data_IF_396281536054
#
_entry.id   IF_396281536054
#
_cell.length_a   1.000
_cell.length_b   1.000
_cell.length_c   1.000
_cell.angle_alpha   90.00
_cell.angle_beta   90.00
_cell.angle_gamma   90.00
#
_symmetry.space_group_name_H-M   'P 1'
#
loop_
_entity.id
_entity.type
_entity.pdbx_description
1 polymer ?
#
# COMPACT_ATOMS: atom_id res chain seq x y z
N UNK A 1 31.30 9.30 31.90
CA UNK A 1 30.40 8.33 31.78
C UNK A 1 30.99 7.61 32.54
N UNK A 2 30.30 6.56 33.88
CA UNK A 2 31.02 5.63 34.18
C UNK A 2 30.52 4.20 34.27
N UNK A 3 31.29 3.38 33.19
CA UNK A 3 30.68 2.20 33.01
C UNK A 3 31.28 1.43 33.99
N UNK A 4 29.96 0.90 34.53
CA UNK A 4 30.34 -0.36 36.27
C UNK A 4 31.03 -1.52 35.51
N UNK A 5 32.12 -2.04 35.52
CA UNK A 5 33.12 -2.90 35.42
C UNK A 5 32.41 -4.35 35.78
N UNK A 6 31.39 -4.76 36.34
CA UNK A 6 30.57 -6.06 36.70
C UNK A 6 30.43 -7.04 35.82
N UNK A 7 31.09 -8.01 35.89
CA UNK A 7 31.57 -9.09 35.37
C UNK A 7 30.26 -10.02 35.03
N UNK A 8 28.98 -9.82 35.64
CA UNK A 8 27.83 -10.17 35.65
C UNK A 8 26.73 -9.36 34.94
N UNK A 9 27.13 -8.43 34.54
CA UNK A 9 26.41 -7.13 33.85
C UNK A 9 26.75 -7.15 32.74
N UNK A 10 26.16 -8.01 31.99
CA UNK A 10 25.66 -7.80 30.11
C UNK A 10 24.67 -7.70 29.94
N UNK A 11 25.08 -6.85 28.43
CA UNK A 11 23.41 -6.58 28.16
C UNK A 11 23.79 -6.86 26.64
N UNK A 12 22.78 -6.81 25.89
CA UNK A 12 22.84 -7.63 24.35
C UNK A 12 23.02 -5.96 23.75
N UNK A 13 23.94 -6.03 23.12
CA UNK A 13 24.56 -4.62 22.05
C UNK A 13 23.85 -5.09 20.51
N UNK A 14 23.43 -3.99 20.39
CA UNK A 14 22.93 -4.39 19.20
C UNK A 14 23.81 -3.82 17.74
N UNK A 15 23.73 -3.99 16.70
CA UNK A 15 24.15 -2.94 15.57
C UNK A 15 23.28 -1.97 15.50
N UNK A 16 23.81 -0.57 15.53
CA UNK A 16 23.65 0.49 15.44
C UNK A 16 24.25 1.80 14.49
N UNK A 17 23.44 2.63 14.06
CA UNK A 17 23.70 3.93 12.94
C UNK A 17 22.81 4.60 13.21
N UNK A 18 23.95 6.59 13.00
CA UNK A 18 23.13 7.39 13.41
C UNK A 18 22.53 7.87 11.91
N UNK A 19 21.03 8.43 10.97
CA UNK A 19 21.48 8.93 9.77
C UNK A 19 20.20 9.88 10.06
N UNK A 20 20.44 10.64 9.52
CA UNK A 20 19.54 12.45 9.61
C UNK A 20 19.38 12.87 11.42
N UNK A 21 20.12 12.38 12.08
CA UNK A 21 19.31 12.58 13.83
C UNK A 21 18.50 11.71 13.98
N UNK A 22 18.53 10.46 13.24
CA UNK A 22 17.72 8.76 13.41
C UNK A 22 18.30 8.14 13.63
N UNK A 23 18.55 7.33 14.92
CA UNK A 23 19.05 6.17 15.73
C UNK A 23 18.05 4.61 14.87
N UNK A 24 19.10 4.44 13.88
CA UNK A 24 18.53 3.03 13.44
C UNK A 24 19.40 1.84 14.33
N UNK A 25 18.83 0.74 14.82
CA UNK A 25 19.04 -0.27 15.25
C UNK A 25 18.74 -1.67 14.46
N UNK A 26 19.41 -2.73 14.04
CA UNK A 26 18.72 -4.07 13.91
C UNK A 26 18.84 -4.73 15.57
N UNK A 27 17.61 -5.35 15.28
CA UNK A 27 17.46 -6.29 16.64
C UNK A 27 17.71 -7.73 16.95
N UNK A 28 18.54 -7.85 16.33
CA UNK A 28 19.19 -8.90 15.48
C UNK A 28 20.87 -9.00 16.72
N UNK A 29 20.97 -10.13 17.42
CA UNK A 29 22.27 -9.79 17.86
C UNK A 29 23.47 -11.06 17.98
N UNK A 30 22.98 -12.12 16.54
CA UNK A 30 23.91 -12.83 16.00
C UNK A 30 25.17 -12.48 15.36
N UNK A 31 25.79 -13.03 15.69
CA UNK A 31 27.49 -12.71 15.15
C UNK A 31 27.48 -12.63 13.53
N UNK A 32 26.60 -13.08 12.98
CA UNK A 32 26.56 -12.97 11.07
C UNK A 32 26.27 -11.43 10.87
N UNK A 33 25.06 -10.54 11.74
CA UNK A 33 24.65 -9.53 11.16
C UNK A 33 25.05 -8.26 12.22
N UNK A 34 26.41 -8.25 12.82
CA UNK A 34 27.46 -7.52 12.99
C UNK A 34 27.63 -6.18 12.03
N UNK A 35 27.81 -6.45 10.80
CA UNK A 35 27.55 -5.95 9.56
C UNK A 35 26.82 -5.38 8.80
N UNK A 36 25.71 -6.19 9.37
CA UNK A 36 24.43 -5.66 8.36
C UNK A 36 23.63 -4.49 8.31
N UNK A 37 24.14 -3.25 8.68
CA UNK A 37 24.38 -1.76 8.97
C UNK A 37 25.25 -1.51 7.53
N UNK A 38 26.44 -2.34 7.03
CA UNK A 38 27.13 -1.66 6.10
C UNK A 38 26.19 -2.62 4.85
N UNK A 39 26.20 -4.07 4.95
CA UNK A 39 25.14 -4.25 3.76
C UNK A 39 24.09 -3.79 3.29
N UNK A 40 23.15 -3.46 4.49
CA UNK A 40 21.16 -3.35 4.49
C UNK A 40 21.81 -1.67 4.92
N UNK A 41 22.25 -0.31 4.36
CA UNK A 41 22.27 0.88 4.96
C UNK A 41 20.89 1.33 5.02
N UNK A 42 20.41 2.53 6.01
CA UNK A 42 19.29 2.77 6.54
C UNK A 42 18.90 3.98 5.07
N UNK A 43 17.77 3.61 4.92
CA UNK A 43 17.02 3.71 3.29
C UNK A 43 17.56 5.72 3.59
N UNK A 44 18.32 6.14 2.11
CA UNK A 44 18.15 7.42 2.28
C UNK A 44 17.15 7.65 1.95
N UNK A 45 16.48 8.94 2.45
CA UNK A 45 15.42 10.07 2.92
C UNK A 45 15.51 10.99 2.37
N UNK A 46 15.73 11.48 0.77
CA UNK A 46 16.14 13.04 0.10
C UNK A 46 15.52 14.41 1.16
N UNK A 47 14.20 13.97 1.26
CA UNK A 47 13.21 15.39 1.93
C UNK A 47 13.80 15.45 3.30
N UNK A 48 14.68 14.86 4.47
CA UNK A 48 14.92 15.40 5.54
C UNK A 48 16.10 15.86 5.18
N UNK A 49 16.70 16.33 3.58
CA UNK A 49 18.07 17.09 3.90
C UNK A 49 17.74 18.46 3.12
N UNK A 50 16.66 18.37 2.62
CA UNK A 50 15.78 19.45 2.73
C UNK A 50 15.71 20.80 3.77
N UNK A 51 16.39 22.08 3.90
CA UNK A 51 16.11 23.53 5.12
C UNK A 51 14.76 23.56 4.98
N UNK A 52 13.95 23.79 4.28
CA UNK A 52 12.43 23.60 4.16
C UNK A 52 11.39 22.94 4.85
N UNK A 53 12.16 21.06 4.85
CA UNK A 53 11.59 20.44 5.68
C UNK A 53 11.24 20.72 6.92
N UNK A 54 10.58 20.61 7.57
CA UNK A 54 9.94 20.85 8.95
C UNK A 54 9.94 19.33 9.10
N UNK A 55 11.35 19.17 10.19
CA UNK A 55 11.36 18.15 10.96
C UNK A 55 10.23 17.85 11.82
N UNK A 56 8.94 17.51 11.80
CA UNK A 56 8.31 17.18 13.61
C UNK A 56 8.28 15.95 14.04
N UNK A 57 9.74 16.15 14.91
CA UNK A 57 9.54 14.34 15.59
C UNK A 57 8.08 14.57 16.64
N UNK A 58 7.29 14.14 16.35
CA UNK A 58 6.07 13.23 16.82
C UNK A 58 6.31 11.77 17.51
N UNK A 59 6.25 11.39 18.50
CA UNK A 59 6.12 9.97 18.70
C UNK A 59 4.81 9.83 18.53
N UNK A 60 4.38 8.56 17.69
CA UNK A 60 3.30 8.27 17.36
C UNK A 60 3.43 6.69 17.97
N UNK A 61 2.89 6.44 19.58
CA UNK A 61 2.76 4.80 19.30
C UNK A 61 1.37 4.61 18.49
N UNK A 62 1.85 3.86 17.16
CA UNK A 62 0.78 3.35 16.65
C UNK A 62 0.45 1.67 16.98
N UNK A 63 -0.37 1.65 17.83
CA UNK A 63 -1.08 0.56 18.25
C UNK A 63 -1.26 -0.62 17.44
N UNK A 64 -1.07 -0.93 16.15
CA UNK A 64 -0.77 -1.47 15.09
C UNK A 64 0.31 -2.37 14.46
N UNK A 65 0.36 -3.46 14.91
CA UNK A 65 1.54 -4.31 14.52
C UNK A 65 1.97 -4.35 13.24
N UNK A 66 3.70 -4.46 12.67
CA UNK A 66 4.05 -4.06 11.60
C UNK A 66 3.89 -5.33 10.74
N UNK A 67 2.59 -6.47 11.24
CA UNK A 67 2.05 -7.13 10.22
C UNK A 67 1.19 -7.54 9.71
N UNK A 68 0.55 -6.07 9.70
CA UNK A 68 -1.03 -5.90 9.05
C UNK A 68 -0.92 -4.65 8.28
N UNK A 69 -0.93 -4.26 7.04
CA UNK A 69 -0.89 -3.27 6.40
C UNK A 69 -1.34 -2.43 7.01
N UNK A 70 -1.10 -1.11 6.97
CA UNK A 70 -1.81 0.54 7.31
C UNK A 70 -2.88 1.01 6.72
N UNK A 71 -3.25 -0.15 5.22
CA UNK A 71 -4.04 0.40 4.49
C UNK A 71 -5.00 -0.69 5.08
N UNK A 72 -4.85 -2.04 4.67
CA UNK A 72 -6.23 -3.21 5.38
C UNK A 72 -6.68 -2.80 6.52
N UNK A 73 -6.09 -2.24 7.54
CA UNK A 73 -6.90 -2.16 8.77
C UNK A 73 -7.26 -0.18 9.30
N UNK A 74 -7.17 0.64 8.20
CA UNK A 74 -7.78 1.86 8.25
C UNK A 74 -8.99 1.38 7.54
N UNK A 75 -9.83 2.39 8.35
CA UNK A 75 -11.84 1.86 8.29
C UNK A 75 -11.87 2.88 6.73
N UNK A 76 -10.94 3.98 6.90
CA UNK A 76 -11.25 4.75 5.17
C UNK A 76 -10.17 4.13 4.53
N UNK A 77 -9.23 3.51 4.34
CA UNK A 77 -8.49 3.01 3.37
C UNK A 77 -9.51 1.32 2.75
N UNK A 78 -9.71 0.95 3.57
CA UNK A 78 -10.65 -0.36 3.59
C UNK A 78 -11.75 -0.17 2.91
N UNK A 79 -11.99 0.78 3.08
CA UNK A 79 -13.80 1.22 2.30
C UNK A 79 -13.36 1.75 0.72
N UNK A 80 -12.29 2.29 0.56
CA UNK A 80 -11.62 3.02 -0.76
C UNK A 80 -11.17 1.85 -1.49
N UNK A 81 -10.43 0.70 -0.93
CA UNK A 81 -9.91 -0.13 -1.77
C UNK A 81 -11.32 -1.57 -1.71
N UNK A 82 -12.05 -1.42 -1.08
CA UNK A 82 -13.07 -2.29 -1.71
C UNK A 82 -14.22 -1.38 -2.80
N UNK A 83 -14.69 -0.50 -2.54
CA UNK A 83 -14.92 0.56 -3.71
C UNK A 83 -14.28 0.03 -4.69
N UNK A 84 -12.93 0.27 -4.83
CA UNK A 84 -12.00 0.27 -6.28
C UNK A 84 -12.38 -0.80 -6.73
N UNK A 85 -12.04 -2.10 -6.02
CA UNK A 85 -12.62 -3.44 -6.35
C UNK A 85 -13.78 -4.14 -7.21
N UNK A 86 -14.77 -3.31 -6.08
CA UNK A 86 -16.25 -3.79 -6.54
C UNK A 86 -16.65 -2.52 -8.19
N UNK A 87 -15.79 -1.69 -7.77
CA UNK A 87 -16.11 -0.78 -9.40
C UNK A 87 -15.43 -1.50 -10.64
N UNK A 88 -14.05 -1.91 -10.10
CA UNK A 88 -13.44 -2.64 -11.21
C UNK A 88 -14.66 -4.11 -11.43
N UNK A 89 -15.25 -5.01 -10.81
CA UNK A 89 -16.06 -5.99 -10.91
C UNK A 89 -17.15 -5.31 -11.96
N UNK A 90 -17.41 -4.17 -11.49
CA UNK A 90 -18.71 -4.22 -12.86
C UNK A 90 -18.65 -3.40 -13.86
N UNK A 91 -16.67 -3.25 -14.01
CA UNK A 91 -16.40 -2.83 -15.83
C UNK A 91 -16.12 -3.37 -16.47
N UNK A 92 -15.91 -4.99 -15.56
CA UNK A 92 -15.48 -6.28 -16.39
C UNK A 92 -16.86 -6.92 -16.86
N UNK A 93 -18.02 -7.19 -16.03
CA UNK A 93 -19.48 -7.60 -16.32
C UNK A 93 -20.03 -6.68 -17.20
N UNK A 94 -19.95 -5.53 -17.12
CA UNK A 94 -20.54 -3.92 -18.72
C UNK A 94 -19.65 -4.82 -20.00
N UNK A 95 -18.52 -5.13 -19.83
CA UNK A 95 -17.47 -5.44 -21.21
C UNK A 95 -18.36 -6.75 -21.50
N UNK A 96 -18.24 -7.93 -20.60
CA UNK A 96 -18.77 -9.18 -20.64
C UNK A 96 -19.93 -9.01 -21.69
N UNK A 97 -21.40 -8.32 -21.03
CA UNK A 97 -22.48 -7.63 -21.19
C UNK A 97 -22.02 -7.67 -22.97
N UNK A 98 -21.39 -6.67 -23.24
CA UNK A 98 -21.51 -6.24 -24.99
C UNK A 98 -21.15 -7.43 -25.24
N UNK A 99 -19.99 -8.02 -25.00
CA UNK A 99 -19.86 -9.41 -25.93
C UNK A 99 -20.95 -10.44 -26.34
N UNK A 100 -21.50 -10.60 -24.81
CA UNK A 100 -22.49 -11.43 -25.68
C UNK A 100 -23.80 -10.91 -26.03
N UNK A 101 -23.96 -9.88 -26.10
CA UNK A 101 -25.21 -8.95 -27.41
C UNK A 101 -24.04 -8.96 -28.60
N UNK A 102 -23.16 -8.97 -28.84
CA UNK A 102 -22.53 -8.91 -30.23
C UNK A 102 -22.53 -10.64 -30.95
N UNK A 103 -22.36 -11.65 -29.86
CA UNK A 103 -22.30 -12.94 -30.24
C UNK A 103 -23.95 -13.63 -30.46
N UNK A 104 -24.84 -13.07 -29.90
CA UNK A 104 -26.15 -13.53 -30.32
C UNK A 104 -26.87 -13.36 -31.62
N UNK A 105 -26.85 -14.61 -32.14
CA UNK A 105 -27.41 -14.93 -33.05
C UNK A 105 -28.71 -13.87 -33.72
N UNK A 106 -28.84 -13.16 -35.26
CA UNK A 106 -29.96 -11.76 -35.13
C UNK A 106 -31.35 -12.55 -35.22
N UNK A 107 -31.73 -13.61 -35.10
CA UNK A 107 -32.50 -14.38 -34.89
C UNK A 107 -33.22 -14.23 -33.21
N UNK A 108 -32.58 -13.64 -32.29
CA UNK A 108 -32.74 -13.99 -30.95
C UNK A 108 -33.39 -12.33 -30.70
N UNK A 109 -32.91 -11.44 -31.52
CA UNK A 109 -33.27 -9.82 -30.84
C UNK A 109 -33.63 -9.39 -31.83
N UNK A 110 -34.59 -8.28 -32.29
CA UNK A 110 -34.79 -7.16 -33.11
C UNK A 110 -33.50 -6.24 -33.55
N UNK A 111 -33.17 -5.96 -34.92
CA UNK A 111 -31.86 -5.13 -34.96
C UNK A 111 -31.98 -3.95 -34.23
N UNK A 112 -32.94 -3.23 -33.60
CA UNK A 112 -33.10 -1.90 -33.31
C UNK A 112 -33.10 -2.05 -31.33
N UNK A 113 -33.66 -3.25 -31.09
CA UNK A 113 -33.45 -3.93 -29.85
C UNK A 113 -32.22 -3.92 -29.29
N UNK A 114 -31.47 -4.61 -30.16
CA UNK A 114 -29.73 -5.00 -29.94
C UNK A 114 -28.88 -3.54 -29.56
N UNK A 115 -29.26 -2.50 -30.74
CA UNK A 115 -28.88 -1.33 -31.03
C UNK A 115 -29.11 -0.48 -29.79
N UNK A 116 -30.17 -0.23 -29.13
CA UNK A 116 -30.26 0.32 -27.78
C UNK A 116 -29.76 -0.52 -26.53
N UNK A 117 -29.93 -1.68 -26.51
CA UNK A 117 -29.02 -2.55 -25.63
C UNK A 117 -27.68 -2.34 -25.31
N UNK A 118 -26.86 -2.24 -26.54
CA UNK A 118 -25.65 -1.77 -26.68
C UNK A 118 -24.97 -0.08 -26.08
N UNK A 119 -26.05 0.56 -26.61
CA UNK A 119 -25.44 2.08 -26.39
C UNK A 119 -25.96 2.29 -24.99
N UNK A 120 -27.29 1.77 -24.41
CA UNK A 120 -27.59 1.79 -23.09
C UNK A 120 -26.22 0.92 -22.45
N UNK A 121 -25.83 -0.22 -22.59
CA UNK A 121 -24.49 -0.49 -21.80
C UNK A 121 -23.31 0.39 -21.60
N UNK A 122 -23.11 0.53 -23.09
CA UNK A 122 -22.11 2.32 -23.39
C UNK A 122 -22.15 3.17 -22.16
N UNK A 123 -23.42 3.36 -22.64
CA UNK A 123 -23.45 4.92 -21.45
C UNK A 123 -23.42 4.48 -19.94
N UNK A 124 -23.69 3.65 -19.52
CA UNK A 124 -23.61 3.11 -18.26
C UNK A 124 -22.00 2.80 -17.75
N UNK A 125 -21.58 1.85 -18.67
CA UNK A 125 -19.75 1.98 -18.72
C UNK A 125 -19.03 3.62 -18.55
N UNK A 126 -19.60 4.20 -19.34
CA UNK A 126 -18.69 5.84 -19.66
C UNK A 126 -19.26 6.65 -18.37
N UNK A 127 -20.42 6.57 -17.59
CA UNK A 127 -21.22 6.74 -16.43
C UNK A 127 -20.28 6.16 -15.21
N UNK A 128 -20.12 4.83 -15.33
CA UNK A 128 -19.12 4.27 -14.31
C UNK A 128 -17.79 4.42 -14.15
N UNK A 129 -17.37 4.97 -15.06
CA UNK A 129 -15.97 5.82 -15.13
C UNK A 129 -16.17 6.97 -14.47
N UNK A 130 -16.92 7.97 -14.98
CA UNK A 130 -17.00 9.25 -14.61
C UNK A 130 -17.07 9.37 -13.46
N UNK A 131 -17.88 8.40 -12.42
CA UNK A 131 -17.79 8.51 -11.56
C UNK A 131 -16.78 7.65 -10.38
N UNK A 132 -16.12 7.45 -10.81
CA UNK A 132 -14.60 6.51 -10.11
C UNK A 132 -13.39 7.67 -10.28
#
# INVERSE_FOLDING_TARGET
MQVNTFKKACVAAYPSTVQHDIVWFSPNTDPQYKDILVERKPPKIPQLDDPFYTKLMGDRDIPYGYGSGHVENCRSCSIAYKAVNLADVLKVASIALIGIVAAASQDAMSGFARTILVALAVILYALSIWLT
#
